data_IF_589612420243
#
_entry.id   IF_589612420243
#
_cell.length_a   1.000
_cell.length_b   1.000
_cell.length_c   1.000
_cell.angle_alpha   90.00
_cell.angle_beta   90.00
_cell.angle_gamma   90.00
#
_symmetry.space_group_name_H-M   'P 1'
#
loop_
_entity.id
_entity.type
_entity.pdbx_description
1 polymer ?
#
# COMPACT_ATOMS: atom_id res chain seq x y z
N UNK A 1 -8.35 11.13 16.24
CA UNK A 1 -7.82 11.25 15.10
C UNK A 1 -6.30 10.80 15.23
N UNK A 2 -6.08 10.24 14.48
CA UNK A 2 -4.24 9.43 14.63
C UNK A 2 -2.81 10.91 15.02
N UNK A 3 -2.95 11.86 14.46
CA UNK A 3 -2.02 13.18 14.22
C UNK A 3 -2.08 13.41 15.64
N UNK A 4 -3.67 13.60 16.41
CA UNK A 4 -3.57 14.30 17.39
C UNK A 4 -2.38 13.39 19.17
N UNK A 5 -2.83 11.96 18.73
CA UNK A 5 -2.81 11.04 19.68
C UNK A 5 -1.10 11.03 19.28
N UNK A 6 -0.67 11.01 18.29
CA UNK A 6 0.89 10.17 17.56
C UNK A 6 1.50 11.50 18.84
N UNK A 7 0.52 12.49 18.21
CA UNK A 7 1.76 14.61 18.85
C UNK A 7 2.20 14.50 20.00
N UNK A 8 0.55 13.51 20.93
CA UNK A 8 0.67 13.90 22.08
C UNK A 8 1.93 13.05 22.73
N UNK A 9 2.15 11.84 22.13
CA UNK A 9 2.64 10.97 22.90
C UNK A 9 4.37 11.39 22.38
N UNK A 10 4.69 11.39 21.25
CA UNK A 10 5.56 12.41 20.93
C UNK A 10 5.89 13.12 21.35
N UNK A 11 5.23 14.16 21.81
CA UNK A 11 5.60 15.13 22.90
C UNK A 11 6.37 14.99 25.02
N UNK A 12 5.48 13.79 24.77
CA UNK A 12 5.81 13.04 25.96
C UNK A 12 6.47 12.47 26.25
N UNK A 13 7.61 12.13 24.92
CA UNK A 13 9.13 11.28 24.36
C UNK A 13 9.17 10.11 24.41
N UNK A 14 7.65 9.36 23.90
CA UNK A 14 7.66 8.53 23.72
C UNK A 14 7.56 8.20 22.15
N UNK A 15 8.21 6.98 21.85
CA UNK A 15 8.63 6.12 20.71
C UNK A 15 6.97 5.34 19.89
N UNK A 16 6.74 6.41 18.75
CA UNK A 16 5.14 5.58 18.28
C UNK A 16 5.12 4.72 16.98
N UNK A 17 4.22 3.64 17.24
CA UNK A 17 3.70 2.47 15.97
C UNK A 17 2.04 3.36 15.64
N UNK A 18 1.97 3.81 15.01
CA UNK A 18 0.80 4.00 14.63
C UNK A 18 -0.40 3.26 13.46
N UNK A 19 -1.54 3.17 13.48
CA UNK A 19 -1.80 2.61 12.29
C UNK A 19 -1.91 3.38 11.71
N UNK A 20 -2.11 2.43 10.07
CA UNK A 20 -2.45 3.68 8.70
C UNK A 20 -4.16 4.19 8.91
N UNK A 21 -4.43 5.36 8.53
CA UNK A 21 -3.25 6.26 7.81
C UNK A 21 -2.64 7.36 9.01
N UNK A 22 -1.15 7.60 8.98
CA UNK A 22 -0.33 7.90 10.02
C UNK A 22 -1.40 9.99 10.05
N UNK A 23 -2.16 10.59 8.91
CA UNK A 23 -2.79 11.68 9.36
C UNK A 23 -3.62 11.53 7.92
N UNK A 24 -4.67 12.59 8.08
CA UNK A 24 -5.96 12.58 7.14
C UNK A 24 -5.30 13.36 5.93
N UNK A 25 -4.14 14.41 6.37
CA UNK A 25 -3.47 15.09 5.42
C UNK A 25 -2.06 15.76 5.54
N UNK A 26 -1.91 16.11 4.15
CA UNK A 26 -0.05 15.69 3.99
C UNK A 26 0.44 17.08 5.23
N UNK A 27 -0.52 18.19 5.67
CA UNK A 27 0.34 19.01 6.67
C UNK A 27 0.50 18.20 8.06
N UNK A 28 -0.67 17.40 8.47
CA UNK A 28 -0.31 16.74 9.58
C UNK A 28 0.21 15.85 9.32
N UNK A 29 0.49 14.89 8.46
CA UNK A 29 1.68 13.61 8.48
C UNK A 29 3.36 14.53 8.29
N UNK A 30 3.48 15.79 7.48
CA UNK A 30 4.57 16.46 7.71
C UNK A 30 5.02 16.62 8.95
N UNK A 31 4.05 17.58 9.56
CA UNK A 31 4.28 17.66 10.84
C UNK A 31 5.04 17.03 12.48
N UNK A 32 4.41 15.37 12.12
CA UNK A 32 4.67 14.75 12.93
C UNK A 32 6.00 14.31 12.64
N UNK A 33 6.18 13.85 11.02
CA UNK A 33 7.03 13.67 10.84
C UNK A 33 8.78 14.49 11.08
N UNK A 34 8.11 15.68 11.18
CA UNK A 34 9.17 16.77 11.53
C UNK A 34 9.22 16.60 12.59
N UNK A 35 7.83 16.65 13.83
CA UNK A 35 8.59 16.48 15.34
C UNK A 35 9.34 15.48 16.01
N UNK A 36 9.37 14.06 15.14
CA UNK A 36 9.63 13.10 15.62
C UNK A 36 11.22 13.10 15.08
N UNK A 37 11.68 13.32 14.11
CA UNK A 37 13.11 13.92 14.06
C UNK A 37 13.62 15.10 15.05
N UNK A 38 12.95 16.05 15.03
CA UNK A 38 13.69 16.79 16.20
C UNK A 38 13.95 16.32 17.53
N UNK A 39 12.95 15.56 18.24
CA UNK A 39 12.73 14.70 19.31
C UNK A 39 13.58 13.35 19.00
N UNK A 40 14.43 12.89 18.00
CA UNK A 40 14.87 11.87 17.60
C UNK A 40 14.01 10.51 18.63
N UNK A 41 12.63 10.53 18.24
CA UNK A 41 11.69 9.29 18.82
C UNK A 41 11.76 8.78 17.18
N UNK A 42 11.47 7.46 17.64
CA UNK A 42 10.78 6.95 16.16
C UNK A 42 9.23 6.74 15.60
N UNK A 43 8.79 7.15 15.14
CA UNK A 43 7.53 7.27 14.39
C UNK A 43 7.71 6.46 13.57
N UNK A 44 6.39 5.30 13.05
CA UNK A 44 6.55 3.78 12.47
C UNK A 44 5.13 4.09 12.07
N UNK A 45 4.68 3.59 10.96
CA UNK A 45 3.63 3.29 10.57
C UNK A 45 3.03 1.75 10.12
N UNK A 46 2.33 1.30 10.81
CA UNK A 46 1.71 -0.07 11.11
C UNK A 46 1.32 -0.48 9.29
N UNK A 47 2.53 -0.86 8.55
CA UNK A 47 1.88 -1.46 7.02
C UNK A 47 1.98 -2.58 7.36
N UNK A 48 0.95 -3.28 7.50
CA UNK A 48 1.26 -5.06 8.24
C UNK A 48 1.73 -5.86 6.97
N UNK A 49 0.94 -5.40 5.49
CA UNK A 49 0.90 -5.79 4.30
C UNK A 49 2.80 -6.66 3.79
N UNK A 50 3.47 -5.45 4.79
CA UNK A 50 4.75 -5.46 4.38
C UNK A 50 5.85 -6.99 5.00
N UNK A 51 5.04 -7.39 5.88
CA UNK A 51 5.37 -9.14 6.26
C UNK A 51 5.04 -9.68 5.20
N UNK A 52 4.09 -9.74 4.87
CA UNK A 52 3.96 -10.89 4.19
C UNK A 52 4.56 -10.78 2.54
N UNK A 53 4.63 -9.33 2.19
CA UNK A 53 5.49 -9.19 1.04
C UNK A 53 7.17 -9.19 1.32
N UNK A 54 7.97 -9.24 2.69
CA UNK A 54 8.83 -9.31 3.01
C UNK A 54 9.18 -11.50 2.67
N UNK A 55 8.26 -12.17 3.06
CA UNK A 55 8.00 -13.47 2.70
C UNK A 55 8.22 -13.90 1.28
N UNK A 56 8.19 -13.01 0.21
CA UNK A 56 7.98 -13.35 -1.16
C UNK A 56 9.41 -13.43 -1.78
N UNK A 57 10.30 -12.72 -0.99
CA UNK A 57 12.05 -12.67 -1.39
C UNK A 57 11.84 -11.72 -2.60
N UNK A 58 10.90 -10.96 -2.43
CA UNK A 58 10.69 -9.57 -3.58
C UNK A 58 11.48 -8.40 -3.46
N UNK A 59 11.66 -8.33 -1.73
CA UNK A 59 12.44 -7.42 -1.36
C UNK A 59 14.15 -7.64 -1.28
N UNK A 60 14.53 -8.29 -1.60
CA UNK A 60 16.06 -8.81 -2.03
C UNK A 60 16.29 -9.00 -3.22
N UNK A 61 15.37 -8.33 -4.13
CA UNK A 61 15.78 -8.28 -5.68
C UNK A 61 16.29 -7.23 -6.07
N UNK A 62 17.19 -7.06 -7.03
CA UNK A 62 18.08 -5.69 -7.44
C UNK A 62 17.01 -5.37 -9.08
N UNK A 63 16.54 -6.43 -9.59
CA UNK A 63 15.68 -6.33 -10.43
C UNK A 63 14.60 -5.79 -10.73
N UNK A 64 14.05 -4.20 -11.17
CA UNK A 64 12.90 -3.74 -10.87
C UNK A 64 11.93 -4.51 -11.74
N UNK A 65 10.54 -4.53 -11.69
CA UNK A 65 9.63 -4.75 -12.04
C UNK A 65 9.22 -3.90 -13.43
N UNK A 66 8.79 -4.32 -14.20
CA UNK A 66 8.27 -3.83 -15.98
C UNK A 66 6.85 -3.03 -15.16
N UNK A 67 5.90 -3.90 -15.03
CA UNK A 67 4.73 -3.44 -14.33
C UNK A 67 4.07 -4.67 -13.35
N UNK A 68 3.08 -3.34 -12.47
CA UNK A 68 2.81 -3.87 -11.37
C UNK A 68 1.20 -3.75 -10.75
N UNK A 69 0.64 -4.71 -10.82
CA UNK A 69 -0.97 -4.80 -10.70
C UNK A 69 -1.49 -5.04 -9.39
N UNK A 70 -2.07 -4.13 -8.84
CA UNK A 70 -2.79 -4.38 -7.31
C UNK A 70 -3.94 -4.34 -7.48
N UNK A 71 -5.34 -5.26 -6.60
CA UNK A 71 -6.41 -4.89 -6.63
C UNK A 71 -6.47 -5.48 -5.37
N UNK A 72 -7.78 -4.28 -4.61
CA UNK A 72 -8.02 -4.44 -3.04
C UNK A 72 -9.74 -4.09 -3.42
N UNK A 73 -10.32 -5.10 -3.39
CA UNK A 73 -11.59 -4.99 -3.60
C UNK A 73 -12.48 -5.54 -2.83
N UNK A 74 -14.20 -5.27 -2.10
CA UNK A 74 -15.01 -6.43 -1.32
C UNK A 74 -15.80 -5.38 -1.15
N UNK A 75 -17.22 -5.85 -0.77
CA UNK A 75 -18.32 -5.26 -0.63
C UNK A 75 -18.60 -4.76 0.59
N UNK A 76 -19.78 -4.04 0.52
CA UNK A 76 -19.73 -2.81 1.31
C UNK A 76 -20.17 -3.27 2.55
N UNK A 77 -19.68 -2.97 4.05
CA UNK A 77 -19.32 -2.99 4.94
C UNK A 77 -20.41 -2.30 6.17
N UNK A 78 -21.05 -1.33 5.68
CA UNK A 78 -21.49 0.34 6.37
C UNK A 78 -20.17 0.86 7.39
N UNK A 79 -18.68 1.22 6.92
CA UNK A 79 -17.84 1.57 7.28
C UNK A 79 -17.01 2.34 7.06
N UNK A 80 -15.82 3.07 7.10
CA UNK A 80 -14.84 3.90 6.66
C UNK A 80 -15.63 4.68 5.45
N UNK A 81 -16.66 5.20 5.63
CA UNK A 81 -16.98 6.17 4.76
C UNK A 81 -16.72 7.51 5.40
N UNK A 82 -16.02 8.12 5.96
CA UNK A 82 -15.65 9.21 6.84
C UNK A 82 -14.48 9.29 6.29
N UNK A 83 -13.55 8.33 5.03
CA UNK A 83 -12.56 8.43 4.73
C UNK A 83 -12.56 7.87 2.78
N UNK A 84 -11.71 8.65 1.91
CA UNK A 84 -11.84 7.85 0.69
C UNK A 84 -11.09 6.23 0.49
N UNK A 85 -11.71 5.24 -0.16
CA UNK A 85 -11.40 4.08 -0.51
C UNK A 85 -9.44 4.22 -0.69
N UNK A 86 -9.27 5.46 -0.96
CA UNK A 86 -7.48 5.44 -1.62
C UNK A 86 -7.00 5.22 0.42
N UNK A 87 -7.67 6.05 1.25
CA UNK A 87 -6.69 5.72 2.41
C UNK A 87 -7.05 4.75 3.60
N UNK A 88 -8.27 4.30 3.40
CA UNK A 88 -8.89 2.98 3.67
C UNK A 88 -7.83 1.94 3.34
N UNK A 89 -8.05 1.69 1.44
CA UNK A 89 -7.68 0.15 1.25
C UNK A 89 -6.79 0.55 0.32
N UNK A 90 -6.18 1.32 -0.33
CA UNK A 90 -5.13 1.75 -1.81
C UNK A 90 -4.31 2.21 -1.19
N UNK A 91 -4.27 2.18 0.04
CA UNK A 91 -3.03 3.16 0.97
C UNK A 91 -1.82 1.70 1.35
N UNK A 92 -2.64 0.75 1.25
CA UNK A 92 -1.98 -0.87 0.96
C UNK A 92 -0.84 -1.01 0.27
N UNK A 93 -1.88 -0.94 -0.45
CA UNK A 93 -0.87 -1.55 -2.00
C UNK A 93 0.26 -0.41 -2.61
N UNK A 94 -0.64 0.77 -2.43
CA UNK A 94 0.40 1.66 -2.66
C UNK A 94 1.86 2.03 -1.52
N UNK A 95 1.77 1.46 -0.43
CA UNK A 95 3.12 1.58 0.38
C UNK A 95 4.08 0.20 -0.62
N UNK A 96 3.61 -0.82 -0.67
CA UNK A 96 3.70 -2.00 -1.38
C UNK A 96 4.60 -1.78 -2.72
N UNK A 97 3.97 -0.79 -3.50
CA UNK A 97 4.49 -0.42 -4.76
C UNK A 97 5.66 0.51 -4.79
N UNK A 98 5.90 1.14 -3.31
CA UNK A 98 6.88 2.54 -3.16
C UNK A 98 7.83 1.45 -2.53
N UNK A 99 7.29 0.22 -1.82
CA UNK A 99 8.76 -0.48 -1.11
C UNK A 99 9.58 -0.78 -2.21
N UNK A 100 9.15 -1.52 -3.48
CA UNK A 100 9.06 -2.30 -4.55
C UNK A 100 9.95 -1.78 -5.47
N UNK A 101 9.71 -0.30 -6.05
CA UNK A 101 9.67 0.40 -7.10
C UNK A 101 10.44 1.29 -6.49
N UNK A 102 11.96 1.29 -6.82
CA UNK A 102 12.66 1.95 -6.39
C UNK A 102 13.44 3.62 -7.46
N UNK A 103 12.08 4.56 -7.54
CA UNK A 103 12.47 5.44 -8.42
C UNK A 103 11.28 6.18 -8.04
N UNK A 104 11.27 7.75 -8.34
CA UNK A 104 10.33 8.49 -8.37
C UNK A 104 9.39 8.43 -9.24
N UNK A 105 8.39 9.03 -8.79
CA UNK A 105 6.53 9.33 -9.36
C UNK A 105 6.86 9.99 -10.59
N UNK A 106 6.43 9.84 -11.79
CA UNK A 106 6.66 11.12 -13.45
C UNK A 106 5.00 11.15 -13.07
N UNK A 107 4.67 9.97 -13.07
CA UNK A 107 3.27 10.64 -13.16
C UNK A 107 1.90 9.74 -12.80
N UNK A 108 0.63 10.33 -12.13
CA UNK A 108 -0.27 9.96 -11.54
C UNK A 108 -1.56 9.89 -12.41
N UNK A 109 -2.53 9.22 -13.45
CA UNK A 109 -3.69 9.65 -13.30
C UNK A 109 -4.64 8.70 -12.38
N UNK A 110 -5.73 8.65 -12.70
CA UNK A 110 -6.95 7.89 -11.63
C UNK A 110 -7.97 8.51 -11.84
N UNK A 111 -8.87 7.42 -11.76
CA UNK A 111 -10.37 8.16 -11.71
C UNK A 111 -11.64 7.22 -10.59
N UNK A 112 -12.61 8.12 -10.36
CA UNK A 112 -12.74 7.42 -9.05
C UNK A 112 -14.29 7.42 -9.18
N UNK A 113 -15.48 6.57 -8.46
CA UNK A 113 -16.96 6.87 -8.28
C UNK A 113 -17.16 7.18 -7.01
N UNK A 114 -18.12 7.69 -6.22
CA UNK A 114 -18.69 7.82 -5.14
C UNK A 114 -20.37 7.46 -4.89
N UNK A 115 -20.57 6.37 -4.16
CA UNK A 115 -21.81 5.64 -3.94
C UNK A 115 -22.37 5.80 -2.66
N UNK A 116 -21.24 5.60 -1.32
CA UNK A 116 -21.98 6.02 -0.46
C UNK A 116 -21.18 7.38 0.59
N UNK A 117 -21.70 8.05 1.18
CA UNK A 117 -21.02 9.10 1.72
C UNK A 117 -20.58 10.27 0.49
N UNK A 118 -19.18 11.25 1.00
CA UNK A 118 -18.92 11.98 0.32
C UNK A 118 -17.65 12.07 -0.43
N UNK A 119 -16.56 10.68 -0.22
CA UNK A 119 -15.62 10.49 -0.80
C UNK A 119 -15.31 9.01 -1.89
N UNK A 120 -14.68 8.75 -2.55
CA UNK A 120 -14.73 8.05 -3.68
C UNK A 120 -14.86 6.40 -2.70
N UNK A 121 -15.58 5.48 -3.47
CA UNK A 121 -15.50 4.06 -2.75
C UNK A 121 -15.03 3.25 -3.37
N UNK A 122 -14.50 3.74 -5.19
CA UNK A 122 -14.34 2.92 -6.07
C UNK A 122 -12.87 3.92 -6.67
N UNK A 123 -11.84 3.10 -7.03
CA UNK A 123 -10.63 3.87 -7.60
C UNK A 123 -10.24 2.97 -8.29
N UNK A 124 -9.67 3.46 -9.47
CA UNK A 124 -8.73 3.00 -10.76
C UNK A 124 -7.51 3.82 -10.83
N UNK A 125 -6.43 3.51 -10.59
CA UNK A 125 -5.34 4.30 -10.55
C UNK A 125 -4.20 3.55 -11.47
N UNK A 126 -3.17 4.90 -11.89
CA UNK A 126 -1.74 4.10 -12.98
C UNK A 126 -0.81 5.19 -12.24
N UNK A 127 -0.22 4.75 -12.09
CA UNK A 127 1.36 5.24 -11.37
C UNK A 127 2.38 5.21 -12.53
N UNK A 128 2.77 6.06 -13.39
CA UNK A 128 4.23 5.62 -13.92
C UNK A 128 5.15 6.53 -12.97
N UNK A 129 6.36 5.26 -12.71
CA UNK A 129 7.70 5.96 -12.43
C UNK A 129 8.96 6.29 -12.95
N UNK A 130 9.59 6.79 -12.80
CA UNK A 130 10.48 7.50 -13.50
C UNK A 130 11.89 6.35 -14.53
N UNK A 131 11.30 5.27 -14.17
CA UNK A 131 12.27 4.11 -14.40
C UNK A 131 11.59 3.35 -15.39
N UNK A 132 10.54 3.59 -15.79
CA UNK A 132 9.50 3.20 -16.77
C UNK A 132 8.40 2.04 -16.24
N UNK A 133 8.91 1.94 -14.90
CA UNK A 133 7.50 0.89 -14.24
C UNK A 133 6.21 1.50 -14.40
N UNK A 134 5.20 0.76 -14.20
CA UNK A 134 3.98 1.03 -14.56
C UNK A 134 3.38 0.23 -12.60
N UNK A 135 2.40 1.24 -12.20
CA UNK A 135 1.72 0.37 -11.26
C UNK A 135 0.25 0.57 -11.47
N UNK A 136 -0.80 -0.73 -12.14
CA UNK A 136 -2.16 -0.72 -12.10
C UNK A 136 -2.79 -0.53 -10.30
N UNK A 137 -3.51 0.26 -10.28
CA UNK A 137 -4.17 -0.02 -8.60
C UNK A 137 -5.67 -0.07 -8.93
N UNK A 138 -6.05 -0.99 -8.55
CA UNK A 138 -7.92 -0.63 -8.63
C UNK A 138 -8.28 -1.19 -6.58
N UNK A 139 -8.73 -0.54 -6.87
CA UNK A 139 -9.64 -0.32 -5.32
C UNK A 139 -10.99 -0.46 -5.14
N UNK A 140 -12.10 -1.51 -4.76
CA UNK A 140 -13.45 -1.18 -4.59
C UNK A 140 -13.74 -1.46 -3.10
N UNK A 141 -14.68 -0.67 -2.10
CA UNK A 141 -15.51 -1.39 -1.23
C UNK A 141 -16.96 -1.59 -1.73
N UNK A 142 -17.24 -1.49 -2.78
CA UNK A 142 -18.72 -1.49 -2.97
C UNK A 142 -18.39 -2.78 -4.57
N UNK A 143 -17.59 -3.52 -4.43
CA UNK A 143 -17.71 -4.60 -5.89
C UNK A 143 -18.45 -5.55 -4.60
N UNK A 144 -18.64 -6.80 -5.91
CA UNK A 144 -19.53 -8.10 -5.57
C UNK A 144 -19.17 -8.83 -4.43
N UNK A 145 -17.33 -8.97 -4.18
CA UNK A 145 -16.93 -10.26 -3.72
C UNK A 145 -15.56 -9.70 -3.34
N UNK A 146 -14.54 -10.24 -2.47
CA UNK A 146 -13.26 -9.89 -2.22
C UNK A 146 -12.28 -10.31 -3.08
N UNK A 147 -11.36 -9.49 -3.21
CA UNK A 147 -10.46 -9.88 -4.10
C UNK A 147 -8.94 -9.28 -3.39
N UNK A 148 -7.96 -9.33 -2.92
CA UNK A 148 -7.08 -9.00 -2.27
C UNK A 148 -5.95 -9.76 -3.04
N UNK A 149 -4.76 -8.94 -3.83
CA UNK A 149 -3.48 -9.34 -4.62
C UNK A 149 -2.90 -8.50 -5.11
N UNK A 150 -1.77 -9.15 -5.79
CA UNK A 150 -0.76 -8.57 -6.37
C UNK A 150 -0.10 -9.32 -7.43
N UNK A 151 0.30 -8.07 -8.29
CA UNK A 151 0.92 -9.19 -9.45
C UNK A 151 2.48 -8.19 -9.74
N UNK A 152 4.04 -8.46 -10.23
CA UNK A 152 4.99 -7.92 -10.34
C UNK A 152 5.63 -8.34 -11.40
N UNK A 153 5.59 -8.21 -12.58
CA UNK A 153 5.91 -8.65 -14.21
C UNK A 153 7.33 -8.22 -14.17
N UNK A 154 7.89 -9.14 -14.45
CA UNK A 154 9.28 -9.06 -14.83
C UNK A 154 9.52 -9.51 -16.33
N UNK A 155 10.76 -9.43 -16.88
CA UNK A 155 11.38 -9.85 -18.70
C UNK A 155 11.48 -11.11 -18.40
N UNK A 156 11.42 -11.96 -17.29
CA UNK A 156 11.56 -13.44 -17.60
C UNK A 156 10.26 -13.93 -16.79
N UNK A 157 9.65 -13.30 -16.16
CA UNK A 157 8.24 -13.86 -15.67
C UNK A 157 7.80 -12.78 -14.34
N UNK A 158 6.95 -13.58 -13.45
CA UNK A 158 5.62 -12.87 -12.81
C UNK A 158 6.18 -13.42 -11.46
N UNK A 159 5.88 -12.64 -10.57
CA UNK A 159 5.55 -12.83 -9.22
C UNK A 159 4.03 -12.36 -8.53
N UNK A 160 3.27 -13.69 -8.40
CA UNK A 160 1.62 -13.22 -8.17
C UNK A 160 1.77 -13.35 -6.23
N UNK A 161 0.70 -12.60 -5.58
CA UNK A 161 0.56 -12.78 -4.36
C UNK A 161 -1.40 -12.60 -4.29
N UNK A 162 -1.63 -13.88 -3.63
CA UNK A 162 -3.10 -13.74 -3.07
C UNK A 162 -2.64 -12.90 -1.19
N UNK A 163 -3.25 -12.23 -1.10
CA UNK A 163 -3.38 -11.94 0.36
C UNK A 163 -4.62 -12.59 1.43
N UNK A 164 -5.59 -13.08 0.78
CA UNK A 164 -6.77 -13.98 1.04
C UNK A 164 -6.35 -15.22 0.99
N UNK A 165 -5.85 -15.91 0.59
CA UNK A 165 -5.37 -17.44 0.82
C UNK A 165 -3.85 -17.38 1.33
N UNK A 166 -2.95 -16.35 0.97
CA UNK A 166 -1.73 -16.38 1.54
C UNK A 166 -1.00 -17.11 0.42
N UNK A 167 -1.49 -17.35 -0.87
CA UNK A 167 -0.77 -18.48 -2.04
C UNK A 167 0.09 -17.14 -2.53
N UNK A 168 1.61 -17.53 -2.82
CA UNK A 168 1.96 -16.94 -3.53
C UNK A 168 2.74 -17.61 -4.71
N UNK A 169 3.05 -17.37 -6.44
CA UNK A 169 3.53 -18.24 -7.13
C UNK A 169 4.79 -16.90 -7.77
N UNK A 170 5.95 -17.52 -7.86
CA UNK A 170 6.89 -17.02 -8.54
C UNK A 170 7.06 -17.59 -9.48
N UNK A 171 7.64 -17.07 -11.11
CA UNK A 171 8.00 -17.59 -12.24
C UNK A 171 8.90 -16.93 -12.40
N UNK A 172 9.25 -15.58 -12.03
CA UNK A 172 10.50 -14.80 -12.18
C UNK A 172 11.39 -15.01 -11.21
N UNK A 173 13.03 -14.31 -11.60
CA UNK A 173 13.91 -14.24 -10.86
C UNK A 173 14.55 -15.77 -10.51
N UNK A 174 14.66 -16.76 -11.38
CA UNK A 174 15.70 -17.96 -11.25
C UNK A 174 14.35 -19.37 -11.14
N UNK A 175 13.34 -18.99 -11.31
CA UNK A 175 11.88 -20.28 -11.26
C UNK A 175 12.09 -20.80 -10.28
N UNK A 176 12.33 -20.71 -9.34
CA UNK A 176 11.67 -20.89 -7.96
C UNK A 176 10.50 -20.83 -7.48
N UNK A 177 9.72 -22.12 -7.44
CA UNK A 177 7.94 -21.93 -7.40
C UNK A 177 8.41 -21.76 -5.57
N UNK A 178 8.00 -20.87 -4.89
CA UNK A 178 7.80 -20.68 -3.61
C UNK A 178 6.31 -20.76 -3.57
N UNK A 179 6.13 -21.89 -2.89
CA UNK A 179 4.60 -21.79 -1.92
C UNK A 179 4.44 -21.70 -1.14
N UNK A 180 4.01 -20.54 -0.04
CA UNK A 180 4.03 -20.42 1.17
C UNK A 180 3.56 -21.54 1.41
N UNK A 181 4.24 -22.49 2.27
CA UNK A 181 3.43 -23.53 3.17
C UNK A 181 2.60 -22.69 4.54
N UNK A 182 1.68 -22.87 4.36
CA UNK A 182 0.62 -22.78 5.55
C UNK A 182 0.66 -22.62 6.89
#
# INVERSE_FOLDING_TARGET
THAAIVRAFLNAGAHVLVEKPIATTMAEADELVALARKTGLTLTVGHQERFVFARTGLLDQTVQPLEIQCWRRGPWTGRGDDVSAVLDLMIHDLDLVHTLVDSPVANVTARGTTQYGPHADEIAAEVTFANGTVAYLDTSRIADSRKRGFRAVYADGVVEIDFLTREIVNTALDGSRSVAER
#
